data_IF_347685699579
#
_entry.id   IF_347685699579
#
_cell.length_a   1.000
_cell.length_b   1.000
_cell.length_c   1.000
_cell.angle_alpha   90.00
_cell.angle_beta   90.00
_cell.angle_gamma   90.00
#
_symmetry.space_group_name_H-M   'P 1'
#
loop_
_entity.id
_entity.type
_entity.pdbx_description
1 polymer ?
#
# COMPACT_ATOMS: atom_id res chain seq x y z
N UNK A 1 -68.02 41.96 4.07
CA UNK A 1 -68.72 40.92 3.65
C UNK A 1 -67.98 41.15 1.87
N UNK A 2 -66.49 39.88 1.78
CA UNK A 2 -65.48 40.57 1.01
C UNK A 2 -66.24 40.06 -0.33
N UNK A 3 -65.31 39.84 -1.28
CA UNK A 3 -65.22 39.94 -2.50
C UNK A 3 -64.63 38.33 -2.80
N UNK A 4 -65.04 37.16 -3.66
CA UNK A 4 -64.56 36.46 -3.67
C UNK A 4 -64.24 35.69 -5.48
N UNK A 5 -63.17 36.18 -5.86
CA UNK A 5 -62.31 35.75 -6.65
C UNK A 5 -61.96 34.23 -6.48
N UNK A 6 -62.31 33.22 -7.54
CA UNK A 6 -62.36 31.83 -7.74
C UNK A 6 -60.37 31.80 -7.70
N UNK A 7 -59.83 31.51 -7.19
CA UNK A 7 -58.27 30.60 -7.16
C UNK A 7 -58.24 29.42 -7.67
N UNK A 8 -57.67 29.45 -8.75
CA UNK A 8 -57.69 27.29 -9.25
C UNK A 8 -56.57 26.70 -8.06
N UNK A 9 -56.85 25.59 -8.07
CA UNK A 9 -56.47 23.92 -7.21
C UNK A 9 -55.30 23.72 -7.56
N UNK A 10 -54.37 23.58 -6.57
CA UNK A 10 -52.88 23.19 -7.00
C UNK A 10 -53.03 22.31 -7.87
N UNK A 11 -51.79 21.67 -8.40
CA UNK A 11 -51.80 20.77 -9.42
C UNK A 11 -50.76 19.78 -8.69
N UNK A 12 -50.78 18.28 -8.77
CA UNK A 12 -50.12 17.70 -7.48
C UNK A 12 -48.23 17.95 -8.53
N UNK A 13 -47.52 18.17 -7.51
CA UNK A 13 -45.97 18.36 -8.08
C UNK A 13 -45.66 17.39 -8.16
N UNK A 14 -44.45 16.99 -9.18
CA UNK A 14 -44.41 15.18 -9.57
C UNK A 14 -42.97 15.38 -8.45
N UNK A 15 -43.47 14.17 -7.53
CA UNK A 15 -42.88 14.00 -6.65
C UNK A 15 -41.25 12.77 -7.84
N UNK A 16 -40.04 14.24 -7.26
CA UNK A 16 -38.70 13.79 -8.00
C UNK A 16 -38.26 12.92 -6.94
N UNK A 17 -38.66 11.26 -7.57
CA UNK A 17 -38.07 10.01 -6.94
C UNK A 17 -37.04 10.43 -7.77
N UNK A 18 -36.11 10.94 -7.13
CA UNK A 18 -34.30 10.87 -7.82
C UNK A 18 -34.29 9.31 -6.98
N UNK A 19 -33.93 8.58 -7.61
CA UNK A 19 -33.32 7.18 -7.22
C UNK A 19 -31.46 7.88 -7.66
N UNK A 20 -31.27 7.75 -6.33
CA UNK A 20 -30.15 7.86 -6.64
C UNK A 20 -29.28 6.74 -7.34
N UNK A 21 -28.37 6.83 -8.19
CA UNK A 21 -27.33 5.93 -9.06
C UNK A 21 -26.89 5.66 -7.68
N UNK A 22 -27.06 3.66 -6.82
CA UNK A 22 -26.34 3.32 -6.25
C UNK A 22 -24.66 3.92 -6.84
N UNK A 23 -23.50 4.63 -6.30
CA UNK A 23 -22.71 4.98 -6.83
C UNK A 23 -21.64 3.51 -6.52
N UNK A 24 -21.28 2.94 -8.07
CA UNK A 24 -20.13 1.46 -8.24
C UNK A 24 -18.96 2.08 -7.34
N UNK A 25 -18.82 1.49 -6.38
CA UNK A 25 -17.56 1.58 -5.25
C UNK A 25 -16.64 0.67 -5.20
N UNK A 26 -15.47 1.39 -6.15
CA UNK A 26 -14.48 0.93 -6.28
C UNK A 26 -13.27 0.92 -5.21
N UNK A 27 -12.94 0.03 -4.83
CA UNK A 27 -11.52 -0.12 -3.96
C UNK A 27 -10.41 -0.34 -4.90
N UNK A 28 -9.54 0.77 -4.04
CA UNK A 28 -7.86 0.12 -4.83
C UNK A 28 -6.87 -0.42 -3.86
N UNK A 29 -6.71 -1.40 -4.15
CA UNK A 29 -5.51 -2.35 -3.03
C UNK A 29 -4.23 -2.46 -4.21
N UNK A 30 -3.06 -2.16 -3.13
CA UNK A 30 -1.53 -2.28 -3.68
C UNK A 30 -0.98 -3.20 -3.64
N UNK A 31 -0.05 -4.37 -4.41
CA UNK A 31 0.26 -4.89 -3.82
C UNK A 31 2.22 -5.22 -4.30
N UNK A 32 2.85 -5.24 -3.19
CA UNK A 32 4.43 -4.88 -4.25
C UNK A 32 5.01 -5.99 -4.51
N UNK A 33 5.26 -5.82 -5.37
CA UNK A 33 6.68 -7.06 -6.16
C UNK A 33 8.01 -6.52 -6.20
N UNK A 34 8.76 -7.40 -5.32
CA UNK A 34 10.38 -7.23 -5.06
C UNK A 34 11.15 -8.15 -5.65
N UNK A 35 12.44 -7.70 -5.59
CA UNK A 35 13.32 -8.40 -5.78
C UNK A 35 13.97 -9.20 -5.30
N UNK A 36 15.31 -10.36 -5.66
CA UNK A 36 15.72 -11.41 -4.93
C UNK A 36 16.49 -10.77 -3.57
N UNK A 37 16.83 -9.69 -3.66
CA UNK A 37 17.14 -8.99 -2.04
C UNK A 37 16.19 -8.17 -1.45
N UNK A 38 14.69 -8.46 -1.72
CA UNK A 38 13.89 -8.38 -0.97
C UNK A 38 13.39 -6.56 -1.49
N UNK A 39 14.15 -5.88 -2.12
CA UNK A 39 13.76 -4.30 -2.55
C UNK A 39 12.35 -4.01 -3.11
N UNK A 40 11.36 -3.01 -2.87
CA UNK A 40 10.69 -3.01 -3.26
C UNK A 40 11.07 -2.42 -4.98
N UNK A 41 10.64 -2.84 -6.13
CA UNK A 41 10.52 -2.74 -7.64
C UNK A 41 9.27 -2.41 -8.28
N UNK A 42 8.10 -2.60 -8.27
CA UNK A 42 7.05 -2.91 -8.62
C UNK A 42 5.88 -2.57 -7.59
N UNK A 43 4.48 -2.07 -7.83
CA UNK A 43 2.72 -2.48 -7.25
C UNK A 43 2.51 -2.90 -8.34
N UNK A 44 1.79 -3.93 -8.19
CA UNK A 44 0.79 -4.65 -8.29
C UNK A 44 -0.70 -3.97 -7.70
N UNK A 45 -1.35 -3.43 -8.92
CA UNK A 45 -2.65 -2.43 -8.77
C UNK A 45 -3.88 -3.78 -8.87
N UNK A 46 -4.53 -3.07 -7.49
CA UNK A 46 -5.81 -4.56 -7.35
C UNK A 46 -7.56 -3.31 -7.24
N UNK A 47 -7.98 -3.95 -8.35
CA UNK A 47 -9.32 -2.97 -8.71
C UNK A 47 -10.72 -4.05 -8.05
N UNK A 48 -11.52 -3.58 -6.72
CA UNK A 48 -12.64 -4.55 -6.58
C UNK A 48 -13.78 -3.42 -6.63
N UNK A 49 -15.34 -3.74 -7.12
CA UNK A 49 -16.24 -2.79 -7.06
C UNK A 49 -17.53 -3.38 -6.13
N UNK A 50 -17.07 -4.15 -5.48
CA UNK A 50 -17.93 -4.89 -5.06
C UNK A 50 -17.90 -5.70 -3.49
N UNK A 51 -18.50 -6.20 -2.37
CA UNK A 51 -18.24 -7.42 -1.35
C UNK A 51 -18.41 -8.61 -2.10
N UNK A 52 -19.41 -9.09 -3.05
CA UNK A 52 -20.06 -9.97 -3.55
C UNK A 52 -18.97 -10.89 -3.96
N UNK A 53 -18.72 -12.18 -3.67
CA UNK A 53 -17.79 -12.69 -4.38
C UNK A 53 -18.25 -13.45 -5.65
N UNK A 54 -18.74 -12.86 -5.92
CA UNK A 54 -19.63 -13.00 -7.55
C UNK A 54 -19.00 -12.51 -8.25
N UNK A 55 -17.37 -13.08 -9.21
CA UNK A 55 -17.13 -11.96 -10.28
C UNK A 55 -18.21 -12.03 -11.45
N UNK A 56 -18.84 -10.98 -11.80
CA UNK A 56 -19.48 -11.07 -13.34
C UNK A 56 -18.44 -10.09 -13.96
N UNK A 57 -18.33 -11.18 -14.86
CA UNK A 57 -17.31 -10.12 -15.81
C UNK A 57 -17.32 -8.72 -16.31
N UNK A 58 -18.63 -8.56 -16.64
CA UNK A 58 -19.38 -6.96 -16.93
C UNK A 58 -18.46 -6.22 -15.89
N UNK A 59 -18.34 -5.99 -14.65
CA UNK A 59 -17.61 -5.33 -13.64
C UNK A 59 -17.01 -4.80 -13.30
N UNK A 60 -16.12 -6.16 -13.48
CA UNK A 60 -14.09 -5.82 -13.38
C UNK A 60 -13.47 -4.94 -14.28
N UNK A 61 -14.52 -5.08 -15.86
CA UNK A 61 -14.20 -3.86 -16.68
C UNK A 61 -14.09 -3.21 -16.82
N UNK A 62 -15.22 -2.33 -16.14
CA UNK A 62 -15.74 -0.79 -15.67
C UNK A 62 -14.85 -0.26 -14.03
N UNK A 63 -14.32 -1.31 -13.82
CA UNK A 63 -14.07 -1.08 -12.18
C UNK A 63 -12.45 -0.57 -12.46
N UNK A 64 -11.40 -1.16 -13.71
CA UNK A 64 -10.51 -1.59 -13.69
C UNK A 64 -10.42 0.21 -14.84
N UNK A 65 -11.22 0.07 -15.73
CA UNK A 65 -11.52 1.52 -16.43
C UNK A 65 -11.76 2.91 -15.71
N UNK A 66 -12.40 2.68 -14.60
CA UNK A 66 -12.75 4.15 -13.86
C UNK A 66 -11.66 4.17 -12.71
N UNK A 67 -10.88 3.39 -12.01
CA UNK A 67 -9.73 3.62 -11.25
C UNK A 67 -8.70 3.84 -12.35
N UNK A 68 -8.18 3.44 -13.58
CA UNK A 68 -7.13 3.70 -14.41
C UNK A 68 -7.55 5.45 -14.65
N UNK A 69 -8.51 6.06 -14.77
CA UNK A 69 -8.97 7.13 -14.90
C UNK A 69 -9.34 7.84 -14.09
N UNK A 70 -9.26 7.43 -12.60
CA UNK A 70 -9.15 8.37 -11.55
C UNK A 70 -7.57 8.27 -11.01
N UNK A 71 -6.99 7.53 -11.18
CA UNK A 71 -5.17 7.37 -10.75
C UNK A 71 -4.68 8.21 -11.29
N UNK A 72 -5.36 8.07 -13.30
CA UNK A 72 -3.98 8.66 -14.13
C UNK A 72 -4.93 10.01 -13.72
N UNK A 73 -5.98 10.62 -13.90
CA UNK A 73 -6.65 12.18 -13.48
C UNK A 73 -6.67 13.00 -12.44
N UNK A 74 -7.22 11.98 -11.40
CA UNK A 74 -7.70 12.61 -10.42
C UNK A 74 -6.69 12.54 -8.74
N UNK A 75 -5.99 11.46 -8.85
CA UNK A 75 -4.87 11.25 -7.88
C UNK A 75 -4.00 11.21 -8.32
N UNK A 76 -3.01 11.50 -9.35
CA UNK A 76 -2.28 11.36 -10.02
C UNK A 76 -1.10 9.77 -9.32
N UNK A 77 -0.51 9.33 -10.38
CA UNK A 77 0.10 8.23 -10.61
C UNK A 77 0.98 8.43 -9.50
N UNK A 78 2.08 9.37 -9.16
CA UNK A 78 2.86 9.48 -8.23
C UNK A 78 2.33 9.28 -6.75
N UNK A 79 1.19 9.82 -6.30
CA UNK A 79 0.41 9.73 -5.15
C UNK A 79 0.43 7.76 -4.97
N UNK A 80 0.02 6.90 -5.58
CA UNK A 80 -0.38 5.70 -5.99
C UNK A 80 1.12 4.89 -5.92
N UNK A 81 1.77 5.35 -6.81
CA UNK A 81 3.07 3.66 -7.23
C UNK A 81 4.52 4.54 -6.84
N UNK A 82 4.28 5.84 -6.35
CA UNK A 82 5.42 6.50 -5.87
C UNK A 82 6.66 6.57 -7.25
N UNK A 83 8.00 6.12 -7.19
CA UNK A 83 8.56 6.34 -8.33
C UNK A 83 8.69 4.98 -8.96
N UNK A 84 7.69 3.87 -8.66
CA UNK A 84 7.86 2.98 -9.32
C UNK A 84 6.60 2.27 -10.19
N UNK A 85 6.78 1.52 -11.03
CA UNK A 85 6.31 1.47 -12.22
C UNK A 85 4.81 0.05 -11.60
N UNK A 86 3.58 0.57 -11.94
CA UNK A 86 2.32 0.13 -11.69
C UNK A 86 2.02 -1.13 -12.61
N UNK A 87 1.53 -2.60 -12.06
CA UNK A 87 1.42 -3.61 -12.93
C UNK A 87 -0.08 -3.29 -13.13
N UNK A 88 -1.16 -3.35 -13.69
CA UNK A 88 -2.60 -2.76 -14.11
C UNK A 88 -2.99 -4.60 -14.82
N UNK A 89 -3.88 -4.87 -13.82
CA UNK A 89 -4.56 -6.12 -15.02
C UNK A 89 -5.84 -5.59 -16.20
N UNK A 90 -5.46 -6.00 -17.20
CA UNK A 90 -6.19 -6.00 -18.38
C UNK A 90 -6.94 -6.73 -19.21
N UNK A 91 -8.01 -6.90 -19.15
CA UNK A 91 -8.81 -7.62 -19.64
C UNK A 91 -8.78 -7.44 -21.29
N UNK A 92 -9.69 -8.37 -22.37
CA UNK A 92 -9.45 -8.28 -23.63
C UNK A 92 -9.74 -6.60 -23.71
N UNK A 93 -10.95 -6.70 -23.35
CA UNK A 93 -12.14 -5.21 -23.75
C UNK A 93 -11.64 -4.07 -23.46
N UNK A 94 -10.27 -4.04 -22.04
CA UNK A 94 -9.90 -2.84 -22.22
C UNK A 94 -8.79 -2.36 -22.50
N UNK A 95 -8.14 -3.48 -23.43
CA UNK A 95 -6.96 -3.74 -24.14
C UNK A 95 -7.61 -2.93 -25.67
N UNK A 96 -8.65 -2.67 -26.15
CA UNK A 96 -9.42 -2.48 -27.40
C UNK A 96 -9.98 -1.07 -26.80
N UNK A 97 -9.74 -1.10 -25.44
CA UNK A 97 -10.40 0.57 -24.80
C UNK A 97 -9.36 2.09 -25.27
N UNK A 98 -9.76 2.75 -25.27
CA UNK A 98 -9.10 4.06 -25.33
C UNK A 98 -8.35 4.51 -24.18
N UNK A 99 -9.09 3.77 -23.17
CA UNK A 99 -8.22 3.90 -21.52
C UNK A 99 -6.92 3.90 -21.55
N UNK A 100 -6.51 3.14 -22.55
CA UNK A 100 -4.92 2.53 -22.81
C UNK A 100 -4.07 3.83 -23.21
N UNK A 101 -4.71 4.71 -23.62
CA UNK A 101 -4.22 5.66 -24.25
C UNK A 101 -3.68 6.79 -23.64
N UNK A 102 -4.40 6.71 -22.10
CA UNK A 102 -4.50 7.72 -21.39
C UNK A 102 -2.99 7.77 -20.10
N UNK A 103 -2.67 6.07 -19.81
CA UNK A 103 -1.85 5.15 -19.60
C UNK A 103 0.05 5.58 -20.43
N UNK A 104 0.88 6.09 -19.05
CA UNK A 104 2.43 6.08 -19.64
C UNK A 104 2.86 4.92 -19.89
N UNK A 105 3.57 4.46 -20.17
CA UNK A 105 4.08 3.19 -21.05
C UNK A 105 5.88 3.11 -19.88
N UNK A 106 6.05 3.97 -19.68
CA UNK A 106 7.09 4.17 -18.48
C UNK A 106 6.74 4.12 -17.14
N UNK A 107 5.23 4.40 -17.16
CA UNK A 107 4.72 4.08 -15.52
C UNK A 107 3.89 3.19 -15.33
N UNK A 108 3.33 2.13 -16.57
CA UNK A 108 2.53 0.91 -16.40
C UNK A 108 2.92 -0.24 -17.59
N UNK A 109 2.56 -1.24 -16.27
CA UNK A 109 3.25 -2.42 -17.08
C UNK A 109 1.83 -3.41 -17.28
N UNK A 110 1.20 -3.67 -18.36
CA UNK A 110 -0.40 -3.83 -18.90
C UNK A 110 -0.32 -5.76 -18.56
N UNK A 111 -1.12 -6.07 -17.88
CA UNK A 111 -1.01 -7.71 -17.13
C UNK A 111 -2.16 -8.62 -17.86
N UNK A 112 -1.98 -9.11 -18.22
CA UNK A 112 -2.48 -10.02 -19.34
C UNK A 112 -3.19 -11.22 -18.51
N UNK A 113 -4.44 -11.26 -18.30
CA UNK A 113 -5.54 -12.30 -17.27
C UNK A 113 -5.01 -13.38 -18.37
N UNK A 114 -5.04 -14.56 -16.98
CA UNK A 114 -4.84 -16.10 -17.19
C UNK A 114 -6.05 -16.68 -18.68
N UNK A 115 -7.21 -16.34 -18.86
CA UNK A 115 -8.65 -16.73 -19.20
C UNK A 115 -8.37 -15.89 -20.71
N UNK A 116 -7.03 -14.95 -20.98
CA UNK A 116 -7.39 -14.89 -22.31
C UNK A 116 -7.23 -14.80 -23.45
N UNK A 117 -7.91 -15.21 -24.72
CA UNK A 117 -7.83 -15.69 -25.78
C UNK A 117 -6.83 -15.20 -26.46
N UNK A 118 -5.72 -15.19 -27.15
CA UNK A 118 -4.53 -14.60 -28.08
C UNK A 118 -5.46 -15.56 -29.65
N UNK A 119 -5.62 -14.19 -30.40
CA UNK A 119 -6.26 -14.56 -31.40
C UNK A 119 -5.42 -13.75 -32.58
N UNK A 120 -5.49 -13.55 -33.57
CA UNK A 120 -4.66 -12.37 -34.75
C UNK A 120 -5.07 -11.03 -34.30
N UNK A 121 -6.39 -10.79 -33.92
CA UNK A 121 -6.67 -9.34 -33.60
C UNK A 121 -5.99 -8.82 -32.03
N UNK A 122 -5.86 -10.08 -31.07
CA UNK A 122 -5.01 -9.48 -29.96
C UNK A 122 -3.61 -9.54 -30.16
N UNK A 123 -3.13 -10.62 -30.77
CA UNK A 123 -1.74 -10.22 -31.27
C UNK A 123 -1.50 -8.99 -31.80
N UNK A 124 -2.00 -8.82 -33.04
CA UNK A 124 -1.90 -6.83 -33.64
C UNK A 124 -2.02 -6.32 -32.11
N UNK A 125 -3.15 -5.89 -31.79
CA UNK A 125 -2.75 -5.38 -30.87
C UNK A 125 -2.03 -5.18 -29.70
N UNK A 126 -1.47 -6.32 -28.89
CA UNK A 126 -0.53 -6.11 -28.41
C UNK A 126 0.72 -6.00 -29.46
N UNK A 127 1.32 -5.84 -30.32
CA UNK A 127 2.03 -5.38 -31.18
C UNK A 127 2.06 -3.90 -31.21
N UNK A 128 0.86 -3.49 -31.25
CA UNK A 128 0.91 -1.99 -31.26
C UNK A 128 1.25 -0.95 -30.20
N UNK A 129 0.32 -1.94 -28.92
CA UNK A 129 0.95 -1.32 -27.66
C UNK A 129 2.18 -1.49 -27.37
N UNK A 130 3.24 -2.40 -27.74
CA UNK A 130 4.74 -2.57 -27.61
C UNK A 130 5.38 -1.46 -28.52
N UNK A 131 4.87 -1.36 -29.97
CA UNK A 131 5.43 -0.02 -30.20
C UNK A 131 5.19 1.12 -29.44
N UNK A 132 3.87 1.56 -28.89
CA UNK A 132 4.08 2.66 -28.28
C UNK A 132 4.56 2.43 -27.04
N UNK A 133 5.47 1.39 -26.89
CA UNK A 133 6.41 1.12 -25.86
C UNK A 133 5.99 0.89 -24.30
N UNK A 134 4.54 0.49 -24.35
CA UNK A 134 4.49 -0.58 -23.01
C UNK A 134 4.72 -2.39 -23.21
N UNK A 135 5.01 -2.59 -21.87
CA UNK A 135 5.42 -3.86 -21.55
C UNK A 135 4.44 -4.66 -21.30
N UNK A 136 4.35 -5.85 -21.68
CA UNK A 136 3.28 -6.95 -21.04
C UNK A 136 3.87 -7.80 -19.86
N UNK A 137 2.91 -8.17 -19.04
CA UNK A 137 3.08 -9.74 -18.10
C UNK A 137 1.87 -10.42 -18.26
N UNK A 138 2.06 -11.83 -18.46
CA UNK A 138 0.96 -12.64 -18.18
C UNK A 138 0.69 -13.16 -16.92
N UNK A 139 -0.43 -13.12 -16.48
CA UNK A 139 -0.31 -13.72 -15.04
C UNK A 139 -1.14 -14.84 -14.77
N UNK A 140 -1.19 -15.28 -13.76
CA UNK A 140 -1.55 -16.84 -13.07
C UNK A 140 -1.14 -18.33 -13.86
N UNK A 141 0.31 -18.24 -14.72
CA UNK A 141 0.52 -18.92 -14.85
C UNK A 141 1.28 -20.21 -13.95
N UNK A 142 0.38 -21.33 -14.22
CA UNK A 142 1.12 -22.98 -13.54
C UNK A 142 1.37 -23.80 -14.42
N UNK A 143 1.55 -23.67 -15.29
CA UNK A 143 2.35 -24.68 -16.73
C UNK A 143 2.89 -24.40 -17.47
N UNK A 144 3.22 -25.61 -18.19
CA UNK A 144 3.70 -25.15 -19.72
C UNK A 144 2.68 -25.85 -20.68
N UNK A 145 2.15 -25.23 -21.34
CA UNK A 145 1.06 -25.82 -22.97
C UNK A 145 1.41 -24.70 -24.21
N UNK A 146 0.75 -25.52 -24.89
CA UNK A 146 0.79 -24.69 -26.31
C UNK A 146 0.18 -23.16 -26.43
N UNK A 147 -1.08 -23.33 -25.32
CA UNK A 147 -1.65 -21.77 -25.26
C UNK A 147 -0.37 -20.54 -24.67
N UNK A 148 0.10 -20.88 -23.67
CA UNK A 148 1.08 -20.19 -23.21
C UNK A 148 2.39 -20.02 -24.24
N UNK A 149 2.87 -21.12 -24.93
CA UNK A 149 3.93 -20.91 -25.94
C UNK A 149 3.31 -20.16 -26.93
N UNK A 150 2.33 -19.94 -27.33
CA UNK A 150 1.76 -19.02 -28.60
C UNK A 150 1.80 -17.72 -27.77
N UNK A 151 1.36 -17.29 -26.82
CA UNK A 151 1.43 -16.11 -25.86
C UNK A 151 2.88 -15.42 -25.45
N UNK A 152 3.57 -16.39 -25.31
CA UNK A 152 5.14 -15.98 -25.07
C UNK A 152 5.65 -14.92 -25.85
N UNK A 153 5.21 -14.73 -26.95
CA UNK A 153 5.73 -14.02 -28.24
C UNK A 153 5.28 -12.27 -28.17
N UNK A 154 4.18 -12.02 -27.28
CA UNK A 154 3.92 -10.87 -26.86
C UNK A 154 3.92 -10.68 -25.77
N UNK A 155 4.29 -11.00 -24.69
CA UNK A 155 4.85 -10.62 -23.47
C UNK A 155 6.73 -10.82 -22.84
N UNK A 156 6.82 -9.91 -22.17
CA UNK A 156 8.04 -9.33 -21.69
C UNK A 156 7.81 -10.13 -20.24
N UNK A 157 6.95 -10.34 -19.34
CA UNK A 157 7.19 -10.89 -18.07
C UNK A 157 6.34 -12.07 -18.40
N UNK A 158 6.09 -13.01 -17.11
CA UNK A 158 5.42 -13.79 -17.12
C UNK A 158 5.36 -14.42 -15.37
N UNK A 159 4.26 -14.43 -14.72
CA UNK A 159 3.97 -14.31 -13.68
C UNK A 159 3.44 -15.62 -13.42
N UNK A 160 4.10 -16.14 -12.23
CA UNK A 160 3.62 -18.14 -11.62
C UNK A 160 3.11 -18.16 -10.67
N UNK A 161 2.20 -18.28 -10.55
CA UNK A 161 1.38 -18.93 -9.21
C UNK A 161 1.64 -19.88 -8.86
N UNK A 162 2.98 -19.69 -7.78
CA UNK A 162 4.14 -20.59 -7.08
C UNK A 162 3.44 -22.08 -6.20
N UNK A 163 1.92 -21.25 -5.83
CA UNK A 163 1.18 -22.39 -5.40
C UNK A 163 -0.07 -23.01 -5.71
N UNK A 164 -0.32 -22.57 -7.35
CA UNK A 164 -0.99 -23.94 -7.65
C UNK A 164 -0.21 -24.79 -8.82
N UNK A 165 1.00 -24.06 -8.91
CA UNK A 165 1.94 -24.66 -10.09
C UNK A 165 2.09 -26.25 -9.60
N UNK A 166 2.81 -27.56 -10.42
CA UNK A 166 3.59 -28.47 -10.02
C UNK A 166 4.73 -28.08 -9.61
N UNK A 167 4.95 -28.34 -8.45
CA UNK A 167 6.61 -28.23 -7.69
C UNK A 167 7.54 -29.18 -8.40
N UNK A 168 7.19 -30.23 -8.77
CA UNK A 168 8.28 -31.42 -9.85
C UNK A 168 8.83 -30.73 -10.91
N UNK A 169 7.47 -29.66 -11.64
CA UNK A 169 7.30 -29.86 -13.35
C UNK A 169 8.13 -28.21 -12.80
N UNK A 170 8.01 -26.86 -12.10
CA UNK A 170 8.37 -25.62 -11.93
C UNK A 170 9.85 -25.46 -12.29
N UNK A 171 10.98 -26.24 -12.55
CA UNK A 171 12.05 -26.13 -12.80
C UNK A 171 12.26 -26.36 -14.42
N UNK A 172 11.44 -26.78 -14.84
CA UNK A 172 11.58 -27.09 -16.29
C UNK A 172 10.68 -25.95 -17.09
N UNK A 173 9.23 -25.14 -16.28
CA UNK A 173 8.95 -24.11 -16.67
C UNK A 173 10.04 -23.42 -16.67
N UNK A 174 10.10 -22.74 -15.32
CA UNK A 174 11.28 -21.49 -15.23
C UNK A 174 12.44 -21.39 -16.33
N UNK A 175 12.75 -22.81 -16.60
CA UNK A 175 14.31 -22.53 -17.80
C UNK A 175 13.37 -22.65 -18.81
N UNK A 176 12.56 -23.10 -19.26
CA UNK A 176 11.60 -23.11 -20.96
C UNK A 176 11.18 -21.11 -20.90
N UNK A 177 10.75 -20.79 -19.66
CA UNK A 177 10.58 -19.62 -20.15
C UNK A 177 12.15 -18.40 -20.08
N UNK A 178 12.90 -18.42 -19.00
CA UNK A 178 13.60 -17.87 -19.26
C UNK A 178 14.93 -17.96 -20.09
N UNK A 179 14.79 -19.11 -21.00
CA UNK A 179 15.63 -19.28 -22.16
C UNK A 179 15.48 -18.46 -23.62
N UNK A 180 13.32 -18.05 -23.15
CA UNK A 180 12.97 -17.53 -24.07
C UNK A 180 12.98 -15.79 -23.97
N UNK A 181 13.46 -15.63 -22.83
CA UNK A 181 14.05 -14.43 -22.22
C UNK A 181 13.40 -13.32 -21.50
N UNK A 182 12.71 -14.47 -21.35
CA UNK A 182 11.37 -13.79 -20.33
C UNK A 182 12.11 -13.44 -18.49
N UNK A 183 11.24 -12.29 -18.30
CA UNK A 183 11.47 -11.74 -16.52
C UNK A 183 10.37 -12.89 -15.32
N UNK A 184 10.55 -12.99 -14.93
CA UNK A 184 9.75 -14.50 -14.27
C UNK A 184 9.73 -13.62 -12.87
N UNK A 185 8.07 -13.15 -12.32
CA UNK A 185 7.72 -12.85 -11.17
C UNK A 185 7.15 -13.96 -10.50
N UNK A 186 7.52 -14.88 -9.49
CA UNK A 186 6.77 -15.76 -8.42
C UNK A 186 5.75 -15.03 -7.51
N UNK A 187 4.51 -15.94 -8.16
CA UNK A 187 3.49 -14.85 -7.06
C UNK A 187 3.43 -16.38 -5.72
N UNK A 188 2.18 -15.91 -5.34
CA UNK A 188 1.50 -16.43 -4.04
C UNK A 188 2.71 -17.05 -3.43
N UNK A 189 4.00 -16.44 -3.04
CA UNK A 189 4.97 -17.05 -2.07
C UNK A 189 4.39 -16.77 -0.76
N UNK A 190 4.35 -18.05 0.17
CA UNK A 190 3.77 -18.14 1.59
C UNK A 190 4.72 -18.05 2.65
N UNK A 191 5.94 -18.82 2.17
CA UNK A 191 6.82 -19.68 3.02
C UNK A 191 8.08 -19.11 2.36
N UNK A 192 9.42 -19.14 3.45
CA UNK A 192 10.37 -18.69 3.46
C UNK A 192 11.45 -20.39 2.07
N UNK A 193 10.67 -21.05 2.34
CA UNK A 193 11.07 -22.20 1.55
C UNK A 193 10.81 -21.78 0.00
N UNK A 194 9.25 -21.95 -0.02
CA UNK A 194 9.10 -20.93 -1.73
C UNK A 194 10.02 -20.47 -2.14
N UNK A 195 10.10 -18.97 -1.17
CA UNK A 195 11.11 -17.65 -2.03
C UNK A 195 11.98 -18.03 -1.90
N UNK A 196 13.04 -19.44 -1.45
CA UNK A 196 14.80 -19.57 -1.72
C UNK A 196 14.47 -20.87 -2.76
N UNK A 197 13.34 -21.64 -2.88
CA UNK A 197 13.36 -22.14 -3.96
C UNK A 197 12.72 -21.54 -5.13
N UNK A 198 12.19 -20.22 -5.42
CA UNK A 198 11.91 -19.56 -6.76
C UNK A 198 13.22 -18.87 -6.80
N UNK A 199 14.09 -18.14 -6.10
CA UNK A 199 15.27 -18.13 -6.72
C UNK A 199 15.76 -18.77 -6.76
N UNK A 200 16.31 -20.01 -6.45
CA UNK A 200 17.10 -21.09 -6.87
C UNK A 200 16.58 -21.21 -8.14
N UNK A 201 15.34 -21.21 -9.20
CA UNK A 201 15.10 -21.66 -10.15
C UNK A 201 14.89 -20.18 -10.97
N UNK A 202 15.67 -19.54 -10.60
CA UNK A 202 16.36 -18.27 -11.37
C UNK A 202 15.36 -17.29 -11.59
N UNK A 203 14.12 -17.13 -11.06
CA UNK A 203 12.87 -15.90 -10.73
C UNK A 203 13.19 -14.60 -10.10
N UNK A 204 13.00 -13.58 -11.17
CA UNK A 204 14.01 -12.46 -11.12
C UNK A 204 13.16 -11.52 -9.84
N UNK A 205 11.89 -11.84 -9.67
CA UNK A 205 10.91 -11.22 -8.63
C UNK A 205 9.98 -11.62 -8.08
N UNK A 206 9.35 -11.59 -7.06
CA UNK A 206 8.55 -12.34 -6.11
C UNK A 206 7.55 -10.95 -5.86
N UNK A 207 6.56 -12.25 -5.66
CA UNK A 207 5.28 -11.34 -4.56
C UNK A 207 4.33 -12.00 -4.29
N UNK A 208 3.76 -12.27 -2.65
CA UNK A 208 3.01 -13.41 -2.42
C UNK A 208 3.13 -12.68 -0.70
N UNK A 209 1.79 -13.15 0.22
CA UNK A 209 2.04 -13.03 1.99
C UNK A 209 3.05 -13.08 2.80
N UNK A 210 3.72 -13.93 2.05
CA UNK A 210 5.40 -14.41 2.64
C UNK A 210 5.79 -12.89 2.54
N UNK A 211 5.81 -11.76 1.91
CA UNK A 211 6.73 -10.87 2.22
C UNK A 211 5.84 -9.47 2.62
N UNK A 212 4.50 -10.05 2.95
CA UNK A 212 3.18 -8.91 4.03
C UNK A 212 3.50 -9.68 5.26
N UNK A 213 4.65 -10.95 5.74
CA UNK A 213 4.56 -11.42 6.82
C UNK A 213 5.58 -11.08 7.50
N UNK A 214 5.56 -10.73 8.65
CA UNK A 214 6.51 -10.29 9.66
C UNK A 214 7.77 -11.16 9.71
N UNK A 215 7.61 -12.78 9.86
CA UNK A 215 8.56 -13.61 10.04
C UNK A 215 9.76 -13.55 8.94
N UNK A 216 9.11 -12.97 8.02
CA UNK A 216 10.24 -12.85 6.56
C UNK A 216 11.29 -12.09 6.41
N UNK A 217 11.24 -10.88 7.08
CA UNK A 217 12.18 -9.81 7.28
C UNK A 217 13.15 -10.05 8.84
N UNK A 218 13.04 -11.46 9.26
CA UNK A 218 13.66 -11.73 10.59
C UNK A 218 15.57 -12.18 10.26
N UNK A 219 15.85 -11.69 8.97
CA UNK A 219 17.37 -11.68 8.12
C UNK A 219 17.46 -10.81 8.85
N UNK A 220 17.09 -9.58 9.46
CA UNK A 220 17.29 -8.48 10.45
C UNK A 220 18.06 -8.42 11.39
N UNK A 221 19.50 -8.64 11.58
CA UNK A 221 20.12 -8.45 12.76
C UNK A 221 19.21 -7.57 14.06
N UNK A 222 19.48 -7.66 14.87
CA UNK A 222 19.12 -6.92 16.21
C UNK A 222 20.11 -5.59 15.21
N UNK A 223 19.83 -4.21 15.17
CA UNK A 223 20.32 -2.92 15.14
C UNK A 223 20.56 -2.36 16.57
N UNK A 224 21.65 -2.27 16.86
CA UNK A 224 21.84 -1.57 18.06
C UNK A 224 21.18 0.18 18.35
N UNK A 225 20.78 0.33 17.12
CA UNK A 225 19.77 1.64 17.23
C UNK A 225 18.77 1.45 17.50
N UNK A 226 17.82 0.08 17.58
CA UNK A 226 16.58 -0.04 17.95
C UNK A 226 16.20 0.41 19.21
N UNK A 227 17.78 -0.58 20.24
CA UNK A 227 17.41 -0.28 21.73
C UNK A 227 17.67 1.30 22.29
N UNK A 228 18.08 1.80 21.01
CA UNK A 228 18.13 3.74 21.69
C UNK A 228 16.89 4.32 21.34
N UNK A 229 16.07 4.26 20.06
CA UNK A 229 15.04 4.57 19.26
C UNK A 229 14.21 4.07 20.70
N UNK A 230 13.96 2.50 21.37
CA UNK A 230 12.75 2.42 22.26
C UNK A 230 13.10 3.10 23.47
N UNK A 231 14.20 3.82 23.62
CA UNK A 231 14.62 4.90 25.05
C UNK A 231 14.20 5.56 24.65
N UNK A 232 14.59 6.21 23.44
CA UNK A 232 13.98 7.57 23.12
C UNK A 232 12.19 7.98 22.90
N UNK A 233 11.95 6.68 22.01
CA UNK A 233 10.20 7.54 23.31
C UNK A 233 9.74 6.79 24.12
N UNK A 234 10.39 6.24 25.07
CA UNK A 234 10.03 6.18 26.34
C UNK A 234 10.55 7.83 26.98
N UNK A 235 11.57 8.40 26.75
CA UNK A 235 11.58 9.58 27.18
C UNK A 235 10.37 10.66 26.42
N UNK A 236 10.12 10.54 24.92
CA UNK A 236 9.42 11.29 24.86
C UNK A 236 7.84 11.38 25.32
N UNK A 237 7.63 10.13 26.10
CA UNK A 237 6.55 9.66 26.35
C UNK A 237 6.16 10.58 27.22
N UNK A 238 6.97 10.90 28.38
CA UNK A 238 7.39 11.62 29.89
C UNK A 238 7.18 12.84 29.63
N UNK A 239 7.17 13.73 28.70
CA UNK A 239 7.20 15.47 28.43
C UNK A 239 8.60 15.74 28.81
N UNK A 240 9.24 15.00 27.86
CA UNK A 240 10.77 15.66 28.23
C UNK A 240 11.31 16.93 28.13
N UNK A 241 12.19 17.27 29.22
CA UNK A 241 12.69 18.55 29.06
C UNK A 241 13.66 18.70 27.71
N UNK A 242 14.08 20.02 27.00
CA UNK A 242 14.91 20.32 25.74
C UNK A 242 16.38 19.81 26.25
N UNK A 243 16.44 19.66 27.27
CA UNK A 243 18.04 19.26 27.61
C UNK A 243 18.13 17.38 27.79
N UNK A 244 17.25 17.04 27.72
CA UNK A 244 16.86 15.43 28.07
C UNK A 244 16.82 14.45 27.00
N UNK A 245 16.25 15.26 25.70
CA UNK A 245 15.71 15.25 24.30
C UNK A 245 17.80 15.11 23.27
N UNK A 246 17.94 16.53 23.85
CA UNK A 246 19.42 16.79 23.05
C UNK A 246 20.06 15.53 23.46
N UNK A 247 20.28 14.97 25.11
CA UNK A 247 21.37 14.29 25.52
C UNK A 247 21.31 12.37 24.84
N UNK A 248 19.74 12.68 24.79
CA UNK A 248 19.33 10.94 24.21
C UNK A 248 19.71 11.30 22.95
N UNK A 249 19.43 11.76 21.94
CA UNK A 249 19.37 12.38 20.65
C UNK A 249 21.30 11.92 20.13
N UNK A 250 22.10 12.70 21.16
CA UNK A 250 23.50 13.30 20.69
C UNK A 250 24.09 11.68 20.99
N UNK A 251 23.56 10.67 22.34
CA UNK A 251 23.91 9.43 21.73
C UNK A 251 24.01 8.42 20.58
N UNK A 252 22.44 8.64 19.75
CA UNK A 252 22.60 8.07 18.93
C UNK A 252 22.97 9.48 16.96
N UNK A 253 23.80 9.29 16.71
CA UNK A 253 24.73 10.40 15.90
C UNK A 253 23.47 9.97 14.07
N UNK A 254 23.48 8.91 13.98
CA UNK A 254 22.56 8.67 13.18
C UNK A 254 20.94 9.09 13.11
N UNK A 255 20.23 9.09 14.38
CA UNK A 255 18.91 9.49 14.51
C UNK A 255 19.31 11.00 14.38
N UNK A 256 20.33 11.87 15.24
CA UNK A 256 20.39 13.30 15.16
C UNK A 256 20.61 13.59 13.23
N UNK A 257 21.15 13.10 12.28
CA UNK A 257 21.54 13.22 11.07
C UNK A 257 19.70 13.20 10.01
N UNK A 258 19.04 11.95 10.44
CA UNK A 258 17.68 12.38 10.02
C UNK A 258 16.94 12.90 10.54
N UNK A 259 17.07 13.38 12.11
CA UNK A 259 15.89 14.66 12.20
C UNK A 259 16.18 16.09 12.01
N UNK A 260 17.70 16.10 11.43
CA UNK A 260 18.56 17.29 11.13
C UNK A 260 17.56 17.29 9.50
N UNK A 261 17.63 16.17 9.19
CA UNK A 261 17.06 16.16 7.62
C UNK A 261 15.31 16.33 7.48
N UNK A 262 14.77 15.64 8.52
CA UNK A 262 13.47 16.17 8.82
C UNK A 262 12.92 17.84 9.13
N UNK A 263 13.42 18.08 9.89
CA UNK A 263 13.60 19.64 10.20
C UNK A 263 13.84 19.96 9.34
N UNK A 264 14.84 20.12 8.34
CA UNK A 264 15.09 20.81 6.80
C UNK A 264 13.92 20.39 5.64
N UNK A 265 13.94 19.36 5.70
CA UNK A 265 12.35 19.47 4.73
C UNK A 265 11.13 20.24 4.85
N UNK A 266 10.57 20.34 5.95
CA UNK A 266 9.58 21.30 6.90
C UNK A 266 9.88 22.66 6.20
N UNK A 267 11.84 22.97 6.68
CA UNK A 267 11.74 24.38 6.91
C UNK A 267 12.21 25.11 5.08
N UNK A 268 12.56 24.57 4.45
CA UNK A 268 12.15 25.19 2.89
C UNK A 268 11.19 25.85 2.38
N UNK A 269 10.12 25.31 3.19
CA UNK A 269 8.74 26.14 2.85
C UNK A 269 8.63 27.40 3.88
N UNK A 270 9.66 27.77 4.66
CA UNK A 270 9.74 28.86 5.55
C UNK A 270 11.15 29.48 5.09
N UNK A 271 12.37 29.32 4.13
CA UNK A 271 13.46 30.25 4.09
C UNK A 271 14.75 30.20 4.82
N UNK A 272 14.53 29.31 5.86
CA UNK A 272 15.52 29.13 6.96
C UNK A 272 15.94 27.80 7.48
N UNK A 273 17.49 27.36 6.99
CA UNK A 273 17.86 25.96 7.51
C UNK A 273 18.32 26.32 8.77
N UNK A 274 17.66 24.72 8.97
CA UNK A 274 17.97 24.63 10.88
C UNK A 274 19.68 23.96 10.95
N UNK A 275 19.94 24.99 12.07
CA UNK A 275 21.89 24.48 12.24
C UNK A 275 22.00 24.27 13.23
N UNK A 276 21.23 23.76 14.24
CA UNK A 276 21.28 23.23 15.41
C UNK A 276 20.44 22.00 15.61
N UNK A 277 20.54 20.98 16.63
CA UNK A 277 19.81 20.18 17.32
C UNK A 277 18.64 20.61 18.06
N UNK A 278 19.29 21.85 18.62
CA UNK A 278 17.83 22.52 19.28
C UNK A 278 17.12 23.05 18.38
N UNK A 279 17.61 24.14 17.57
CA UNK A 279 16.33 23.96 16.64
C UNK A 279 15.96 23.10 15.36
N UNK A 280 16.28 22.28 15.85
CA UNK A 280 15.86 20.67 14.59
C UNK A 280 14.57 20.09 15.18
N UNK A 281 14.68 19.79 16.92
CA UNK A 281 13.85 19.72 18.09
C UNK A 281 12.95 20.75 17.81
N UNK A 282 12.92 21.83 18.35
CA UNK A 282 11.81 23.04 18.42
C UNK A 282 10.99 23.15 17.01
N UNK A 283 11.87 22.80 15.64
CA UNK A 283 11.11 23.22 14.53
C UNK A 283 10.19 21.62 14.66
N UNK A 284 10.54 20.53 14.83
CA UNK A 284 9.78 19.12 14.44
C UNK A 284 9.15 18.61 16.05
N UNK A 285 8.97 19.42 16.81
CA UNK A 285 8.04 19.29 17.85
C UNK A 285 8.33 17.63 18.25
N UNK A 286 8.09 17.51 19.47
CA UNK A 286 8.06 16.27 20.54
C UNK A 286 6.73 15.15 19.35
N UNK A 287 5.85 14.98 19.20
CA UNK A 287 5.04 14.48 18.19
C UNK A 287 5.71 14.12 17.25
N UNK A 288 6.38 14.79 16.04
CA UNK A 288 6.80 14.44 15.04
C UNK A 288 7.57 13.65 15.47
N UNK A 289 8.39 13.97 16.76
CA UNK A 289 9.60 12.92 16.76
C UNK A 289 9.26 12.05 17.09
N UNK A 290 8.66 11.43 17.80
CA UNK A 290 7.98 10.26 18.58
C UNK A 290 7.63 9.35 16.89
N UNK A 291 6.57 9.97 16.31
CA UNK A 291 6.31 9.62 15.53
C UNK A 291 7.47 8.87 14.28
N UNK A 292 8.48 9.84 14.36
CA UNK A 292 9.64 9.46 13.51
C UNK A 292 10.45 8.47 13.99
N UNK A 293 10.72 8.54 15.23
CA UNK A 293 11.11 7.50 15.63
C UNK A 293 11.03 6.36 15.64
N UNK A 294 9.16 5.90 15.77
CA UNK A 294 8.05 4.61 15.77
C UNK A 294 8.61 4.26 13.86
N UNK A 295 9.00 5.23 13.29
CA UNK A 295 9.31 4.61 11.97
C UNK A 295 10.43 4.05 11.55
N UNK A 296 11.18 4.12 12.40
CA UNK A 296 12.84 4.13 12.14
C UNK A 296 13.33 3.03 13.23
N UNK A 297 12.11 2.64 13.77
CA UNK A 297 12.56 1.00 14.47
C UNK A 297 12.54 0.13 13.05
N UNK A 298 11.85 -0.07 11.99
CA UNK A 298 11.32 -0.64 10.57
C UNK A 298 12.89 -0.02 9.83
N UNK A 299 13.54 1.09 10.05
CA UNK A 299 14.51 1.38 8.72
C UNK A 299 15.50 0.15 8.59
N UNK A 300 16.15 0.01 9.92
CA UNK A 300 17.28 -0.85 10.08
C UNK A 300 17.39 -1.66 9.95
N UNK A 301 17.88 -2.40 8.89
CA UNK A 301 17.51 -4.08 9.42
C UNK A 301 18.50 -4.69 7.97
N UNK A 302 18.44 -4.26 6.45
CA UNK A 302 18.53 -5.04 5.80
C UNK A 302 20.00 -3.96 4.80
N UNK A 303 19.82 -3.00 5.43
CA UNK A 303 21.28 -1.83 4.43
C UNK A 303 20.68 -1.37 3.47
N UNK A 304 19.27 -1.49 2.83
CA UNK A 304 18.65 -0.84 2.05
C UNK A 304 18.58 0.68 2.17
N UNK A 305 18.55 1.56 0.98
CA UNK A 305 17.79 2.58 1.08
C UNK A 305 16.43 2.83 2.05
N UNK A 306 16.08 3.64 3.45
CA UNK A 306 14.96 3.82 3.95
C UNK A 306 14.25 3.44 3.06
N UNK A 307 13.25 3.85 2.00
CA UNK A 307 12.74 4.11 1.26
C UNK A 307 12.43 2.84 0.31
N UNK A 308 13.70 2.02 -0.15
CA UNK A 308 12.83 0.86 -0.88
C UNK A 308 12.49 -0.07 0.32
N UNK A 309 12.36 0.19 1.61
CA UNK A 309 12.28 -1.09 2.60
C UNK A 309 10.88 -1.35 2.76
N UNK A 310 10.17 -2.63 2.15
CA UNK A 310 9.06 -3.29 2.03
C UNK A 310 8.12 -2.98 3.27
N UNK A 311 8.59 -3.37 4.48
CA UNK A 311 8.25 -3.31 6.07
C UNK A 311 7.57 -1.92 6.01
N UNK A 312 8.80 -1.21 6.43
CA UNK A 312 9.06 0.34 6.61
C UNK A 312 7.66 0.89 5.48
N UNK A 313 7.45 0.58 4.13
CA UNK A 313 6.48 1.52 3.53
C UNK A 313 5.07 0.52 3.75
N UNK A 314 4.97 -0.47 4.33
CA UNK A 314 3.48 -1.75 4.63
C UNK A 314 3.18 -0.37 5.80
N UNK A 315 4.13 -1.02 7.07
CA UNK A 315 4.04 -0.49 8.40
C UNK A 315 3.15 1.43 8.13
N UNK A 316 3.69 1.74 7.91
CA UNK A 316 3.73 3.28 7.30
C UNK A 316 2.64 3.92 7.01
N UNK A 317 2.04 3.55 5.28
CA UNK A 317 0.79 3.38 4.86
C UNK A 317 0.02 2.68 6.27
N UNK A 318 0.17 1.80 6.35
CA UNK A 318 -0.97 1.30 7.61
C UNK A 318 -1.43 2.38 8.84
N UNK A 319 -0.11 2.65 9.03
CA UNK A 319 -0.19 3.60 10.23
C UNK A 319 -0.67 5.20 9.80
N UNK A 320 -0.39 5.55 8.63
CA UNK A 320 -1.89 7.06 8.14
C UNK A 320 -2.67 6.79 7.75
N UNK A 321 -2.98 5.22 7.04
CA UNK A 321 -4.66 4.93 6.80
C UNK A 321 -5.36 4.95 8.11
N UNK A 322 -4.97 4.26 8.95
CA UNK A 322 -5.51 4.23 10.49
C UNK A 322 -5.69 5.63 11.06
N UNK A 323 -5.17 6.18 10.96
CA UNK A 323 -4.92 8.00 11.11
C UNK A 323 -6.04 8.54 10.55
N UNK A 324 -5.44 8.47 9.37
CA UNK A 324 -7.07 9.26 8.46
C UNK A 324 -8.17 8.65 8.20
N UNK A 325 -8.30 7.68 8.72
CA UNK A 325 -9.83 7.02 9.27
C UNK A 325 -9.97 7.29 10.63
N UNK A 326 -9.61 7.25 11.51
CA UNK A 326 -9.67 7.90 12.77
C UNK A 326 -10.08 9.33 12.81
N UNK A 327 -9.63 10.36 11.96
CA UNK A 327 -9.54 11.96 11.87
C UNK A 327 -11.01 11.64 10.91
N UNK A 328 -11.47 10.58 9.96
CA UNK A 328 -12.86 10.89 9.55
C UNK A 328 -13.88 10.56 10.38
N UNK A 329 -13.61 9.76 11.59
CA UNK A 329 -14.65 8.76 12.60
C UNK A 329 -14.87 10.76 13.54
N UNK A 330 -13.86 10.79 13.97
CA UNK A 330 -13.84 11.60 15.00
C UNK A 330 -12.80 13.31 14.98
N UNK A 331 -13.22 14.02 14.07
CA UNK A 331 -12.22 15.05 13.50
C UNK A 331 -11.54 15.92 14.78
N UNK A 332 -12.43 16.25 15.62
CA UNK A 332 -12.20 16.70 17.13
C UNK A 332 -11.17 15.91 17.70
N UNK A 333 -10.71 14.62 17.54
CA UNK A 333 -10.52 13.97 18.56
C UNK A 333 -8.77 13.79 18.21
N UNK A 334 -8.12 14.42 18.46
CA UNK A 334 -6.68 14.24 18.11
C UNK A 334 -6.21 13.14 18.59
N UNK A 335 -6.43 13.04 19.32
CA UNK A 335 -5.71 11.73 20.41
C UNK A 335 -6.18 10.23 20.22
N UNK A 336 -7.27 10.09 19.78
CA UNK A 336 -7.40 8.99 18.88
C UNK A 336 -7.02 8.65 17.26
N UNK A 337 -6.67 10.18 17.02
CA UNK A 337 -6.15 9.66 15.71
C UNK A 337 -4.24 9.36 15.68
N UNK A 338 -3.91 10.09 17.11
CA UNK A 338 -2.58 9.46 17.60
C UNK A 338 -2.64 7.81 17.93
N UNK A 339 -3.73 7.57 18.52
CA UNK A 339 -3.79 6.17 18.80
C UNK A 339 -3.87 5.49 17.46
N UNK A 340 -4.75 5.46 16.57
CA UNK A 340 -5.40 5.11 15.51
C UNK A 340 -3.83 4.77 15.11
N UNK A 341 -2.77 6.23 14.76
CA UNK A 341 -1.51 5.66 14.29
C UNK A 341 -0.70 4.72 14.92
N UNK A 342 -0.63 4.98 16.18
CA UNK A 342 0.29 4.07 16.74
C UNK A 342 0.06 2.94 17.07
N UNK A 343 -1.38 2.62 16.57
CA UNK A 343 -1.76 0.84 16.16
C UNK A 343 -1.75 0.42 15.43
N UNK A 344 -1.52 1.28 14.03
CA UNK A 344 -0.85 0.42 12.80
C UNK A 344 0.81 0.73 12.83
N UNK A 345 1.70 1.25 13.52
CA UNK A 345 2.88 0.95 13.66
C UNK A 345 3.05 -0.08 14.51
N UNK A 346 2.48 -0.64 16.43
CA UNK A 346 2.76 -1.51 16.48
C UNK A 346 2.40 -2.86 16.63
N UNK A 347 1.27 -2.69 15.50
CA UNK A 347 0.54 -4.11 14.62
C UNK A 347 1.83 -5.09 14.29
N UNK A 348 2.90 -4.51 14.28
CA UNK A 348 3.78 -5.10 13.18
C UNK A 348 5.25 -4.80 13.90
N UNK A 349 5.28 -4.47 15.14
CA UNK A 349 6.59 -4.43 15.93
C UNK A 349 7.42 -5.56 16.27
N UNK A 350 6.85 -6.40 16.37
CA UNK A 350 6.79 -7.79 16.77
C UNK A 350 7.76 -8.27 15.42
N UNK A 351 7.75 -7.75 14.45
CA UNK A 351 8.65 -8.21 13.02
C UNK A 351 10.12 -7.76 13.47
N UNK A 352 9.99 -6.70 14.01
CA UNK A 352 11.28 -6.04 13.96
C UNK A 352 12.55 -6.40 15.50
N UNK A 353 11.46 -6.73 16.23
CA UNK A 353 12.06 -6.97 17.86
C UNK A 353 11.82 -8.50 17.88
N UNK A 354 11.45 -9.56 17.22
CA UNK A 354 11.64 -11.14 17.07
C UNK A 354 11.47 -11.49 18.80
N UNK A 355 10.38 -10.70 18.97
CA UNK A 355 9.38 -11.23 20.30
C UNK A 355 7.85 -11.19 20.13
N UNK A 356 7.40 -11.71 21.32
CA UNK A 356 5.87 -11.82 20.96
C UNK A 356 5.10 -10.47 21.36
N UNK A 357 4.04 -9.89 20.50
CA UNK A 357 3.44 -9.10 20.63
C UNK A 357 2.94 -8.02 21.86
N UNK A 358 2.32 -9.37 22.79
CA UNK A 358 2.01 -9.13 24.15
C UNK A 358 2.98 -7.94 24.81
N UNK A 359 4.44 -8.83 24.85
CA UNK A 359 5.58 -8.68 25.82
C UNK A 359 6.20 -7.51 25.11
N UNK A 360 6.02 -6.71 24.08
CA UNK A 360 6.20 -5.53 23.61
C UNK A 360 5.37 -4.62 24.04
N UNK A 361 4.16 -4.86 23.93
CA UNK A 361 3.57 -3.89 24.05
C UNK A 361 3.29 -3.22 25.46
N UNK A 362 4.17 -4.48 26.57
CA UNK A 362 3.41 -4.40 27.98
C UNK A 362 4.79 -3.47 28.62
N UNK A 363 6.01 -3.95 27.68
CA UNK A 363 7.42 -3.25 27.63
C UNK A 363 7.42 -1.65 27.13
N UNK A 364 6.49 -0.86 26.55
CA UNK A 364 6.26 0.29 26.05
C UNK A 364 5.51 0.95 26.74
N UNK A 365 4.57 0.44 27.62
CA UNK A 365 3.58 1.04 28.12
C UNK A 365 2.89 1.60 27.32
N UNK A 366 1.82 0.71 26.25
CA UNK A 366 1.05 1.05 25.36
C UNK A 366 -0.77 1.32 26.04
N UNK A 367 -1.61 2.36 25.93
CA UNK A 367 -3.23 2.73 25.86
C UNK A 367 -3.46 1.23 25.93
N UNK A 368 -4.52 0.90 27.10
CA UNK A 368 -5.04 -0.39 27.06
C UNK A 368 -5.90 -0.38 26.09
N UNK A 369 -6.43 0.49 25.17
CA UNK A 369 -7.37 0.63 24.06
C UNK A 369 -6.68 0.08 22.55
N UNK A 370 -4.98 0.55 22.87
CA UNK A 370 -4.03 0.20 21.30
C UNK A 370 -3.76 -1.47 21.68
N UNK A 371 -3.42 -1.79 22.86
CA UNK A 371 -3.40 -2.88 23.29
C UNK A 371 -4.32 -4.35 22.82
N UNK A 372 -5.68 -3.45 23.09
CA UNK A 372 -6.88 -4.25 22.92
C UNK A 372 -6.96 -5.01 21.20
N UNK A 373 -6.66 -3.89 20.25
CA UNK A 373 -6.85 -3.56 19.15
C UNK A 373 -6.04 -4.53 18.23
N UNK A 374 -4.78 -4.31 18.71
CA UNK A 374 -3.44 -5.10 18.13
C UNK A 374 -3.56 -6.90 18.59
N UNK A 375 -3.90 -6.94 19.99
CA UNK A 375 -4.69 -8.35 20.46
C UNK A 375 -5.10 -9.25 20.23
N UNK A 376 -6.17 -8.17 20.39
CA UNK A 376 -7.51 -8.87 20.61
C UNK A 376 -8.70 -8.83 19.13
N UNK A 377 -8.18 -7.62 18.27
CA UNK A 377 -8.81 -7.13 17.58
C UNK A 377 -10.21 -6.03 17.73
N UNK A 378 -9.97 -5.69 19.03
CA UNK A 378 -11.30 -5.09 19.67
C UNK A 378 -11.46 -2.97 19.71
N UNK A 379 -12.52 -3.37 19.64
CA UNK A 379 -12.91 -1.46 19.51
C UNK A 379 -12.80 -1.18 18.10
N UNK A 380 -13.07 0.20 17.91
CA UNK A 380 -13.13 0.55 16.85
C UNK A 380 -11.21 1.12 16.53
N UNK A 381 -10.43 0.83 17.29
CA UNK A 381 -8.62 0.74 16.86
C UNK A 381 -8.72 -0.48 16.05
N UNK A 382 -8.88 -1.51 16.41
CA UNK A 382 -9.36 -3.22 16.65
C UNK A 382 -9.99 -3.46 14.77
N UNK A 383 -11.01 -2.46 14.49
CA UNK A 383 -11.95 -2.95 13.36
C UNK A 383 -11.30 -1.93 12.34
N UNK A 384 -10.89 -0.92 12.80
CA UNK A 384 -9.35 -0.06 11.65
C UNK A 384 -8.37 -0.68 11.07
N UNK A 385 -8.14 -1.51 12.34
CA UNK A 385 -7.06 -2.52 11.73
C UNK A 385 -7.01 -3.54 11.11
N UNK A 386 -8.84 -3.67 11.53
CA UNK A 386 -9.21 -5.57 10.34
C UNK A 386 -9.09 -5.05 8.77
N UNK A 387 -9.73 -3.91 8.98
CA UNK A 387 -10.12 -2.91 7.12
C UNK A 387 -8.49 -2.81 7.05
N UNK A 388 -7.03 -2.36 7.47
CA UNK A 388 -6.58 -1.85 6.82
C UNK A 388 -5.76 -3.23 6.03
N UNK A 389 -5.90 -4.52 7.13
CA UNK A 389 -5.19 -5.70 6.88
C UNK A 389 -5.74 -6.81 5.84
N UNK A 390 -7.40 -5.99 5.92
CA UNK A 390 -8.04 -6.76 4.80
C UNK A 390 -7.90 -6.18 3.35
N UNK A 391 -7.90 -4.31 3.42
CA UNK A 391 -7.11 -3.94 2.21
C UNK A 391 -6.17 -4.47 1.81
N UNK A 392 -4.75 -5.03 2.45
CA UNK A 392 -3.27 -5.02 2.28
C UNK A 392 -3.81 -6.52 1.35
N UNK A 393 -4.79 -7.14 1.63
CA UNK A 393 -5.18 -8.13 0.84
C UNK A 393 -6.06 -8.41 0.24
N UNK A 394 -6.47 -7.73 -0.49
CA UNK A 394 -7.56 -6.85 -1.34
C UNK A 394 -8.96 -8.22 -1.12
N UNK A 395 -9.25 -8.74 0.25
CA UNK A 395 -10.02 -8.95 0.77
C UNK A 395 -11.18 -8.29 1.10
N UNK A 396 -12.38 -7.96 -0.02
CA UNK A 396 -13.27 -7.25 0.38
C UNK A 396 -14.64 -7.79 0.79
N UNK A 397 -14.92 -8.96 1.47
CA UNK A 397 -15.69 -9.44 2.75
C UNK A 397 -15.10 -8.99 3.67
N UNK A 398 -13.60 -9.54 4.03
CA UNK A 398 -13.21 -8.82 5.49
C UNK A 398 -12.75 -7.25 5.80
N UNK A 399 -13.09 -6.31 4.07
CA UNK A 399 -13.08 -5.06 4.80
C UNK A 399 -14.59 -4.66 5.65
N UNK A 400 -15.83 -5.54 4.71
CA UNK A 400 -17.24 -5.13 5.11
C UNK A 400 -17.15 -5.73 6.39
N UNK A 401 -16.70 -6.85 6.88
CA UNK A 401 -17.10 -7.48 7.90
C UNK A 401 -16.54 -6.66 9.10
N UNK A 402 -15.11 -6.13 8.99
CA UNK A 402 -14.29 -5.03 10.00
C UNK A 402 -15.25 -3.94 10.17
N UNK A 403 -15.65 -3.71 9.13
CA UNK A 403 -16.92 -1.96 8.61
C UNK A 403 -17.88 -2.19 9.65
N UNK A 404 -18.42 -3.34 9.84
CA UNK A 404 -20.06 -3.27 10.35
C UNK A 404 -19.43 -4.09 11.44
N UNK A 405 -18.19 -3.76 12.12
CA UNK A 405 -17.95 -4.01 13.70
C UNK A 405 -18.63 -3.45 14.46
N UNK A 406 -18.48 -2.17 14.30
CA UNK A 406 -19.57 -1.02 15.20
C UNK A 406 -19.87 -0.21 14.21
N UNK A 407 -20.88 0.23 14.71
CA UNK A 407 -21.77 1.16 13.79
C UNK A 407 -21.44 2.60 13.50
N UNK A 408 -20.06 3.14 14.55
CA UNK A 408 -19.66 4.38 14.12
C UNK A 408 -18.74 3.77 12.52
N UNK A 409 -18.57 2.92 12.38
CA UNK A 409 -17.35 3.14 10.94
C UNK A 409 -18.25 2.31 10.02
N UNK A 410 -19.86 2.65 9.85
CA UNK A 410 -20.44 2.84 8.63
C UNK A 410 -20.07 4.00 7.76
N UNK A 411 -19.81 5.36 8.52
CA UNK A 411 -19.30 6.61 8.01
C UNK A 411 -17.97 5.85 6.61
N UNK A 412 -17.49 5.00 7.16
CA UNK A 412 -16.17 4.30 6.06
C UNK A 412 -16.51 3.56 4.88
N UNK A 413 -17.33 4.47 4.21
CA UNK A 413 -17.79 4.09 2.85
C UNK A 413 -17.18 3.36 1.84
N UNK A 414 -16.67 2.41 1.33
CA UNK A 414 -16.11 2.03 0.22
C UNK A 414 -15.39 3.07 -0.45
N UNK A 415 -15.86 4.19 -0.76
CA UNK A 415 -15.22 5.40 -1.75
C UNK A 415 -14.26 6.07 -0.45
N UNK A 416 -14.50 5.92 0.35
CA UNK A 416 -14.29 6.78 1.67
C UNK A 416 -13.06 5.93 1.93
N UNK A 417 -12.93 4.93 2.45
CA UNK A 417 -11.81 4.01 2.29
C UNK A 417 -11.14 4.44 1.04
N UNK A 418 -11.11 3.95 -0.02
CA UNK A 418 -10.74 4.00 -1.37
C UNK A 418 -9.46 5.38 -1.32
N UNK A 419 -10.16 6.49 -1.17
CA UNK A 419 -9.56 7.76 -0.70
C UNK A 419 -8.33 7.64 -0.01
N UNK A 420 -8.84 7.55 1.04
CA UNK A 420 -8.00 7.32 2.47
C UNK A 420 -6.64 6.23 2.46
N UNK A 421 -6.92 4.91 1.42
CA UNK A 421 -5.61 4.42 1.33
C UNK A 421 -4.79 4.99 0.39
N UNK A 422 -5.92 5.64 -1.06
CA UNK A 422 -4.45 6.56 -1.95
C UNK A 422 -3.73 7.79 -0.94
N UNK A 423 -4.34 8.36 0.15
CA UNK A 423 -3.64 9.30 0.42
C UNK A 423 -2.20 9.14 1.63
N UNK A 424 -2.77 7.64 1.98
CA UNK A 424 -1.79 7.23 3.17
C UNK A 424 -1.04 6.53 2.14
N UNK A 425 -0.75 5.71 1.37
CA UNK A 425 0.34 5.85 -0.02
C UNK A 425 1.15 6.59 -0.59
N UNK A 426 0.04 8.08 -0.56
CA UNK A 426 0.90 9.07 -1.03
C UNK A 426 1.71 9.91 -0.14
N UNK A 427 1.31 9.76 1.07
CA UNK A 427 1.94 10.64 2.37
C UNK A 427 3.62 9.87 2.21
N UNK A 428 3.67 8.55 2.27
CA UNK A 428 5.05 8.41 2.65
C UNK A 428 5.96 8.51 1.01
N UNK A 429 5.26 9.06 -0.20
CA UNK A 429 5.81 9.08 -1.38
C UNK A 429 6.19 10.14 -1.43
N UNK A 430 5.13 11.46 -0.54
CA UNK A 430 5.22 12.76 -0.56
C UNK A 430 6.78 13.38 0.61
N UNK A 431 6.75 12.59 1.30
CA UNK A 431 7.87 12.67 2.47
C UNK A 431 9.01 12.80 1.80
N UNK A 432 9.36 12.68 -0.05
CA UNK A 432 10.23 13.18 -0.57
C UNK A 432 11.50 13.95 0.36
N UNK A 433 12.25 13.68 0.89
CA UNK A 433 13.67 14.46 0.81
C UNK A 433 14.61 14.11 -0.36
N UNK A 434 14.52 15.17 -1.18
CA UNK A 434 15.59 14.74 -2.73
C UNK A 434 16.55 14.67 -2.32
N UNK A 435 17.34 13.43 -2.78
CA UNK A 435 19.00 13.83 -3.14
C UNK A 435 19.35 14.58 -3.73
N UNK A 436 19.68 15.46 -4.26
CA UNK A 436 19.68 16.01 -5.86
C UNK A 436 20.42 17.59 -4.88
N UNK A 437 20.99 17.34 -4.33
CA UNK A 437 22.35 18.32 -3.75
C UNK A 437 23.66 18.62 -3.76
N UNK A 438 24.35 17.05 -3.84
CA UNK A 438 25.63 17.21 -3.48
C UNK A 438 26.46 16.60 -5.00
N UNK A 439 26.08 16.35 -6.14
CA UNK A 439 26.80 16.28 -7.51
C UNK A 439 26.97 17.18 -8.27
N UNK A 440 27.29 18.27 -7.86
CA UNK A 440 27.24 19.49 -8.88
C UNK A 440 28.49 20.59 -7.90
#
# INVERSE_FOLDING_TARGET
MPDSSLKPSPKPSPKRATLAKRGQSVYVGRQPILDGDGALVAYELLFRDSPDNRARVHDDVQATAHVVARTVGEIGVPAVLGPHPGYVNMSRELLFDDIVHIMHPERFVLELLENITFDEALFKRCAQLRNAGFRFALDDVIRLDEALLAALPSVDIVKVDFLAADHAHLPELAAALKRRGKLLVAEKIETRDDFLQARRLGFDFFQGYFFARPQVLTARRASPARGSLLRLMSVLAGEPGMRELEMELKRNPDIVVQLMRLANSSAQTRGRRVSSLREAIAATGTRQLMRWAQLLLYADGSGLPWRSDPLLQLVGTRARFLELAAAALRPEDEAFSDAAFMTGIFSLVHVVLDMQPAEILDKLHLAAEIRAAILSGEGSLGALLGIARAAERGDAPAIDASRHAEPVLDILTPAVLAKLQVEAAAWFAEHRMDQNADDA
#
